data_IF_111037233044
#
_entry.id   IF_111037233044
#
_cell.length_a   1.000
_cell.length_b   1.000
_cell.length_c   1.000
_cell.angle_alpha   90.00
_cell.angle_beta   90.00
_cell.angle_gamma   90.00
#
_symmetry.space_group_name_H-M   'P 1'
#
loop_
_entity.id
_entity.type
_entity.pdbx_description
1 polymer ?
#
# COMPACT_ATOMS: atom_id res chain seq x y z
N UNK A 1 4.32 6.77 13.84
CA UNK A 1 3.74 5.72 12.50
C UNK A 1 4.41 5.05 12.13
N UNK A 2 3.61 5.42 11.04
CA UNK A 2 4.85 5.53 9.40
C UNK A 2 5.82 6.01 9.34
N UNK A 3 6.43 6.91 10.57
CA UNK A 3 7.95 7.49 10.17
C UNK A 3 9.08 6.95 10.51
N UNK A 4 8.57 5.58 11.13
CA UNK A 4 9.65 4.85 11.50
C UNK A 4 9.66 4.16 9.74
N UNK A 5 9.44 3.69 8.47
CA UNK A 5 9.15 3.71 7.54
C UNK A 5 10.80 4.86 6.59
N UNK A 6 10.61 5.57 7.27
CA UNK A 6 11.63 6.95 6.21
C UNK A 6 12.85 5.77 6.32
N UNK A 7 13.86 6.35 5.34
CA UNK A 7 15.03 5.10 4.71
C UNK A 7 14.50 4.23 4.33
N UNK A 8 13.18 3.44 4.43
CA UNK A 8 13.23 2.37 3.93
C UNK A 8 12.40 2.31 2.06
N UNK A 9 13.11 1.09 1.69
CA UNK A 9 12.67 0.45 0.19
C UNK A 9 11.10 0.02 0.66
N UNK A 10 10.71 0.33 -0.17
CA UNK A 10 8.87 -0.11 -0.25
C UNK A 10 8.68 -0.72 -1.54
N UNK A 11 7.93 -1.97 -1.72
CA UNK A 11 7.32 -2.15 -3.06
C UNK A 11 5.76 -1.53 -3.23
N UNK A 12 5.95 -0.69 -4.31
CA UNK A 12 4.57 0.15 -4.82
C UNK A 12 4.23 -0.65 -5.98
N UNK A 13 2.94 -0.74 -5.98
CA UNK A 13 2.23 -1.32 -7.17
C UNK A 13 0.77 -0.50 -7.14
N UNK A 14 0.84 -0.04 -8.55
CA UNK A 14 -0.21 0.81 -8.99
C UNK A 14 -1.03 0.07 -9.17
N UNK A 15 -2.77 0.59 -8.47
CA UNK A 15 -3.80 -0.59 -9.20
C UNK A 15 -4.47 0.08 -9.99
N UNK A 16 -5.58 -0.67 -10.88
CA UNK A 16 -5.05 -2.57 -10.56
C UNK A 16 -4.05 -2.84 -11.13
N UNK A 17 -3.33 -3.85 -10.40
CA UNK A 17 -2.28 -4.25 -10.98
C UNK A 17 -2.43 -4.99 -12.23
N UNK A 18 -0.94 -4.15 -12.93
CA UNK A 18 -0.65 -4.56 -14.41
C UNK A 18 0.56 -4.95 -14.60
N UNK A 19 1.53 -5.38 -13.85
CA UNK A 19 2.66 -5.77 -13.91
C UNK A 19 3.36 -5.91 -12.15
N UNK A 20 5.14 -6.05 -12.72
CA UNK A 20 5.53 -6.75 -10.94
C UNK A 20 5.49 -4.80 -10.47
N UNK A 21 5.66 -4.68 -8.95
CA UNK A 21 5.72 -3.34 -8.52
C UNK A 21 6.93 -2.64 -8.76
N UNK A 22 7.40 -1.15 -8.73
CA UNK A 22 8.35 -0.59 -8.76
C UNK A 22 9.22 -0.43 -6.99
N UNK A 23 10.96 -0.68 -6.85
CA UNK A 23 10.91 -0.25 -5.65
C UNK A 23 10.71 1.30 -5.57
N UNK A 24 9.98 1.93 -4.40
CA UNK A 24 10.39 3.44 -3.92
C UNK A 24 10.77 3.55 -2.76
N UNK A 25 11.67 4.22 -2.27
CA UNK A 25 12.67 4.80 -1.24
C UNK A 25 11.52 5.67 -0.63
N UNK A 26 11.19 5.69 0.58
CA UNK A 26 10.20 6.61 1.64
C UNK A 26 11.48 7.94 1.89
N UNK A 27 11.32 8.70 1.56
CA UNK A 27 11.98 9.87 2.39
C UNK A 27 11.55 10.92 3.10
N UNK A 28 9.88 10.91 3.04
CA UNK A 28 9.44 11.63 4.67
C UNK A 28 8.19 11.30 4.62
N UNK A 29 7.65 10.99 5.68
CA UNK A 29 6.81 11.03 6.19
C UNK A 29 5.77 11.85 7.28
N UNK A 30 4.95 12.55 6.99
CA UNK A 30 4.27 13.70 7.66
C UNK A 30 2.53 13.29 7.44
N UNK A 31 2.34 12.62 8.74
CA UNK A 31 0.84 12.29 8.81
C UNK A 31 0.67 11.56 7.84
N UNK A 32 -0.35 11.75 7.21
CA UNK A 32 -1.21 11.19 6.04
C UNK A 32 -0.08 10.92 5.13
N UNK A 33 0.46 11.76 4.33
CA UNK A 33 1.62 12.27 3.90
C UNK A 33 2.82 11.66 3.55
N UNK A 34 3.07 10.81 2.28
CA UNK A 34 4.36 9.87 2.01
C UNK A 34 4.93 10.70 0.80
N UNK A 35 6.14 10.96 1.31
CA UNK A 35 7.17 11.37 -0.39
C UNK A 35 7.93 9.92 -0.24
N UNK A 36 7.65 9.74 -1.65
CA UNK A 36 8.70 8.58 -2.30
C UNK A 36 9.60 8.86 -3.10
N UNK A 37 10.47 8.34 -3.33
CA UNK A 37 11.69 8.46 -5.17
C UNK A 37 11.61 6.97 -5.29
N UNK A 38 11.31 7.08 -6.81
CA UNK A 38 10.82 5.98 -7.24
C UNK A 38 11.84 6.34 -8.95
N UNK A 39 11.74 4.89 -9.76
CA UNK A 39 12.76 5.36 -11.01
C UNK A 39 11.33 5.70 -12.15
N UNK A 40 9.91 5.21 -11.87
CA UNK A 40 9.37 5.47 -12.99
C UNK A 40 8.12 6.62 -12.41
N UNK A 41 7.63 7.25 -13.50
CA UNK A 41 6.76 8.19 -13.28
C UNK A 41 5.26 7.35 -12.77
N UNK A 42 4.87 7.89 -11.76
CA UNK A 42 3.78 7.55 -11.04
C UNK A 42 1.95 8.62 -11.76
N UNK A 43 0.87 7.80 -12.20
CA UNK A 43 0.09 8.37 -13.01
C UNK A 43 -0.50 9.33 -11.48
N UNK A 44 -0.84 11.02 -11.89
CA UNK A 44 -1.51 11.47 -10.54
C UNK A 44 -2.79 11.10 -10.06
N UNK A 45 -3.18 11.01 -9.19
CA UNK A 45 -4.41 10.54 -9.29
C UNK A 45 -4.94 9.03 -8.88
N UNK A 46 -3.77 8.36 -8.95
CA UNK A 46 -3.64 7.04 -9.13
C UNK A 46 -3.92 6.27 -7.32
N UNK A 47 -4.74 5.13 -7.10
CA UNK A 47 -4.22 4.63 -6.29
C UNK A 47 -3.24 3.88 -6.32
N UNK A 48 -2.54 3.30 -5.24
CA UNK A 48 -1.51 2.70 -5.21
C UNK A 48 -1.39 1.60 -3.96
N UNK A 49 -0.44 0.90 -4.03
CA UNK A 49 -0.55 -0.46 -2.96
C UNK A 49 1.09 0.39 -2.52
N UNK A 50 1.17 0.30 -1.11
CA UNK A 50 2.74 0.24 -0.81
C UNK A 50 3.08 -1.02 0.43
N UNK A 51 3.92 -2.07 -0.12
CA UNK A 51 4.53 -3.11 0.80
C UNK A 51 5.29 -3.19 1.53
N UNK A 52 4.96 -2.64 3.35
CA UNK A 52 6.37 -2.84 3.73
C UNK A 52 5.99 -4.12 4.38
N UNK A 53 7.32 -4.59 5.45
CA UNK A 53 7.78 -5.64 5.99
C UNK A 53 6.37 -6.16 6.81
N UNK A 54 6.05 -5.03 7.33
CA UNK A 54 4.39 -5.97 8.32
C UNK A 54 3.59 -5.52 8.29
N UNK A 55 3.18 -4.26 7.21
CA UNK A 55 2.14 -3.79 7.18
C UNK A 55 1.83 -3.53 5.30
N UNK A 56 0.46 -2.94 4.92
CA UNK A 56 0.37 -2.82 3.47
C UNK A 56 -0.13 -1.25 4.18
N UNK A 57 0.25 0.04 2.94
CA UNK A 57 -0.37 1.17 2.90
C UNK A 57 -1.25 1.39 1.68
N UNK A 58 -2.30 1.80 2.00
CA UNK A 58 -3.04 2.33 0.15
C UNK A 58 -3.19 3.97 0.81
N UNK A 59 -2.76 4.04 -0.67
CA UNK A 59 -2.31 5.80 -0.84
C UNK A 59 -2.96 6.35 -2.35
N UNK A 60 -3.23 7.41 -2.04
CA UNK A 60 -3.06 8.09 -3.82
C UNK A 60 -1.84 9.03 -4.45
N UNK A 61 -1.59 8.93 -5.65
CA UNK A 61 -0.72 9.43 -5.80
C UNK A 61 -1.27 11.69 -5.94
N UNK A 62 -0.68 12.43 -5.22
CA UNK A 62 -1.51 13.63 -5.44
C UNK A 62 -0.57 14.32 -6.02
N UNK A 63 0.58 14.46 -6.44
CA UNK A 63 1.69 14.86 -7.12
C UNK A 63 3.06 14.20 -7.13
N UNK A 64 3.63 14.73 -8.35
CA UNK A 64 5.05 14.04 -8.73
C UNK A 64 6.01 14.99 -9.36
N UNK A 65 7.59 15.02 -8.93
CA UNK A 65 8.25 15.71 -9.72
C UNK A 65 9.40 15.00 -9.98
N UNK A 66 9.73 15.37 -11.11
CA UNK A 66 11.19 14.98 -11.67
C UNK A 66 12.39 15.55 -11.39
N UNK A 67 13.16 14.77 -11.06
CA UNK A 67 14.07 14.93 -10.51
C UNK A 67 15.44 14.31 -11.21
N UNK A 68 16.87 14.55 -10.39
CA UNK A 68 18.00 14.27 -11.70
C UNK A 68 17.92 12.44 -11.15
N UNK A 69 17.96 12.30 -10.26
CA UNK A 69 17.88 10.74 -9.81
C UNK A 69 16.71 10.15 -9.63
N UNK A 70 15.53 10.30 -10.34
CA UNK A 70 14.20 9.69 -10.77
C UNK A 70 12.77 10.54 -10.36
N UNK A 71 11.97 10.39 -9.95
CA UNK A 71 10.69 10.66 -9.46
C UNK A 71 10.30 10.79 -8.03
N UNK A 72 10.32 11.86 -7.68
CA UNK A 72 9.75 12.34 -6.35
C UNK A 72 8.39 12.19 -6.67
N UNK A 73 7.39 11.35 -5.27
CA UNK A 73 6.20 11.46 -5.85
C UNK A 73 5.28 11.98 -4.08
N UNK A 74 4.80 13.05 -4.23
CA UNK A 74 3.95 12.76 -3.02
C UNK A 74 2.45 12.25 -2.69
N UNK A 75 2.26 11.26 -1.53
CA UNK A 75 1.18 10.32 -1.38
C UNK A 75 0.67 10.68 -0.17
N UNK A 76 -0.64 10.38 -0.42
CA UNK A 76 -2.26 10.38 0.28
C UNK A 76 -2.22 9.18 1.05
N UNK A 77 -1.63 8.65 2.39
CA UNK A 77 -1.89 7.08 2.57
C UNK A 77 -3.22 7.63 3.07
N UNK A 78 -4.73 6.59 2.66
CA UNK A 78 -5.92 6.16 3.14
C UNK A 78 -6.41 5.35 4.61
N UNK A 79 -5.30 4.30 3.84
CA UNK A 79 -5.42 2.93 4.73
C UNK A 79 -4.04 2.73 5.00
N UNK A 80 -3.34 2.11 6.33
CA UNK A 80 -3.07 1.48 6.80
C UNK A 80 -3.03 -0.08 7.54
N UNK A 81 -3.03 -1.23 7.40
CA UNK A 81 -3.14 -2.63 7.69
C UNK A 81 -2.34 -2.91 8.06
N UNK A 82 -2.01 -3.78 9.21
CA UNK A 82 -0.79 -4.59 9.34
C UNK A 82 -1.54 -5.97 9.21
N UNK A 83 -0.29 -6.85 8.51
CA UNK A 83 -0.68 -7.73 8.53
C UNK A 83 -0.86 -8.76 9.41
N UNK A 84 -0.55 -8.85 10.82
CA UNK A 84 -1.06 -9.22 11.65
C UNK A 84 -2.76 -9.11 12.10
N UNK A 85 -3.18 -7.81 11.73
CA UNK A 85 -4.50 -7.98 11.61
C UNK A 85 -5.07 -8.28 10.38
N UNK A 86 -4.73 -8.62 9.76
CA UNK A 86 -4.98 -9.73 8.48
C UNK A 86 -5.27 -10.99 8.81
N UNK A 87 -4.59 -11.67 9.34
CA UNK A 87 -4.43 -12.74 9.79
C UNK A 87 -5.60 -13.13 10.82
N UNK A 88 -5.39 -12.34 11.78
CA UNK A 88 -6.60 -11.86 12.79
C UNK A 88 -7.63 -11.97 11.91
N UNK A 89 -8.62 -11.69 11.34
CA UNK A 89 -9.46 -11.28 10.62
C UNK A 89 -9.89 -12.34 9.86
N UNK A 90 -9.22 -13.28 9.19
CA UNK A 90 -8.59 -14.08 8.60
C UNK A 90 -9.17 -15.77 9.60
N UNK A 91 -8.58 -16.01 10.45
CA UNK A 91 -9.11 -16.68 11.32
C UNK A 91 -10.46 -16.66 12.33
N UNK A 92 -11.27 -15.49 12.46
CA UNK A 92 -12.50 -14.81 12.81
C UNK A 92 -13.44 -15.33 11.89
N UNK A 93 -13.14 -15.04 10.55
CA UNK A 93 -14.07 -15.19 9.71
C UNK A 93 -14.03 -16.38 8.57
N UNK A 94 -13.03 -17.33 8.89
CA UNK A 94 -13.40 -18.09 8.32
C UNK A 94 -12.49 -18.68 7.32
N UNK A 95 -12.72 -18.64 7.73
CA UNK A 95 -12.18 -19.27 7.06
C UNK A 95 -11.93 -20.47 6.82
N UNK A 96 -12.54 -20.50 6.98
CA UNK A 96 -12.29 -21.47 6.54
C UNK A 96 -13.49 -22.17 6.59
N UNK A 97 -14.45 -21.67 6.44
CA UNK A 97 -15.33 -22.27 6.06
C UNK A 97 -15.96 -22.06 5.23
N UNK A 98 -15.50 -22.50 4.93
CA UNK A 98 -16.15 -22.67 4.49
C UNK A 98 -16.71 -22.88 3.81
N UNK A 99 -17.28 -22.85 3.93
CA UNK A 99 -17.93 -22.26 3.46
C UNK A 99 -18.61 -22.01 3.30
N UNK A 100 -18.81 -21.32 3.38
CA UNK A 100 -19.34 -21.97 3.28
C UNK A 100 -20.16 -21.00 3.39
N UNK A 101 -20.62 -20.55 2.97
CA UNK A 101 -20.53 -20.66 2.81
C UNK A 101 -21.40 -20.31 2.77
N UNK A 102 -21.91 -20.04 2.57
CA UNK A 102 -22.20 -19.58 2.40
C UNK A 102 -22.43 -19.83 2.35
N UNK A 103 -22.82 -19.52 2.67
CA UNK A 103 -23.58 -19.45 2.57
C UNK A 103 -23.29 -19.14 3.05
N UNK A 104 -23.94 -18.41 2.63
CA UNK A 104 -23.86 -18.51 2.45
C UNK A 104 -24.61 -18.31 2.74
N UNK A 105 -24.84 -17.82 2.67
CA UNK A 105 -24.50 -17.83 2.94
C UNK A 105 -24.97 -17.62 3.32
N UNK A 106 -25.45 -17.53 3.07
CA UNK A 106 -25.59 -17.73 3.30
C UNK A 106 -25.41 -17.55 4.07
N UNK A 107 -25.85 -16.64 3.91
CA UNK A 107 -25.31 -17.34 4.10
C UNK A 107 -25.75 -17.06 4.77
N UNK A 108 -26.48 -17.00 4.56
CA UNK A 108 -26.16 -17.72 4.89
C UNK A 108 -26.02 -17.45 4.69
#
# INVERSE_FOLDING_TARGET
MESELVNTTLRLVVLPPSGPGIDALVQRVDRKRVTVVCKDALPVGAAIRLNAPDRMLLAEVLAIERTPVGVRALLDVQYSLLYADVQRIRANFGAPRAPDVKADAVGV
#
